data_IF_917085923184
#
_entry.id   IF_917085923184
#
_cell.length_a   1.000
_cell.length_b   1.000
_cell.length_c   1.000
_cell.angle_alpha   90.00
_cell.angle_beta   90.00
_cell.angle_gamma   90.00
#
_symmetry.space_group_name_H-M   'P 1'
#
loop_
_entity.id
_entity.type
_entity.pdbx_description
1 polymer ?
#
# COMPACT_ATOMS: atom_id res chain seq x y z
N UNK A 1 13.23 -15.27 7.02
CA UNK A 1 11.94 -14.68 6.29
C UNK A 1 12.41 -14.26 4.67
N UNK A 2 11.47 -14.56 4.25
CA UNK A 2 11.56 -14.74 2.49
C UNK A 2 11.62 -12.90 1.97
N UNK A 3 12.19 -12.61 0.97
CA UNK A 3 12.38 -11.01 0.99
C UNK A 3 11.60 -11.14 -0.38
N UNK A 4 10.41 -10.39 -0.30
CA UNK A 4 9.60 -9.97 -1.73
C UNK A 4 10.82 -8.36 -2.58
N UNK A 5 10.98 -8.67 -3.25
CA UNK A 5 11.39 -7.49 -4.31
C UNK A 5 10.75 -6.79 -5.38
N UNK A 6 10.91 -5.48 -5.69
CA UNK A 6 10.07 -4.87 -6.10
C UNK A 6 10.44 -5.33 -7.72
N UNK A 7 9.14 -5.32 -8.80
CA UNK A 7 9.17 -5.62 -10.20
C UNK A 7 8.40 -3.93 -11.11
N UNK A 8 8.79 -4.15 -12.19
CA UNK A 8 8.07 -2.93 -12.91
C UNK A 8 6.64 -3.08 -12.84
N UNK A 9 5.83 -4.06 -12.64
CA UNK A 9 4.68 -4.14 -12.46
C UNK A 9 3.86 -3.66 -11.05
N UNK A 10 4.99 -3.61 -9.68
CA UNK A 10 4.83 -3.73 -8.53
C UNK A 10 4.90 -1.93 -8.62
N UNK A 11 6.27 -0.84 -9.21
CA UNK A 11 6.43 0.29 -9.07
C UNK A 11 5.18 0.89 -10.14
N UNK A 12 4.55 0.07 -11.33
CA UNK A 12 4.01 0.60 -11.98
C UNK A 12 2.45 0.56 -11.28
N UNK A 13 2.27 0.31 -10.08
CA UNK A 13 1.12 0.05 -9.30
C UNK A 13 1.31 0.81 -7.99
N UNK A 14 2.40 1.13 -8.14
CA UNK A 14 2.41 2.03 -6.69
C UNK A 14 2.30 3.40 -7.32
N UNK A 15 2.52 3.54 -8.67
CA UNK A 15 2.49 5.04 -9.60
C UNK A 15 0.50 5.36 -9.66
N UNK A 16 0.17 4.12 -10.22
CA UNK A 16 -1.74 3.94 -10.49
C UNK A 16 -2.26 4.39 -9.08
N UNK A 17 -1.46 3.59 -7.65
CA UNK A 17 -2.50 3.84 -6.72
C UNK A 17 -2.61 5.21 -6.14
N UNK A 18 -0.84 6.06 -6.46
CA UNK A 18 -0.80 7.46 -6.33
C UNK A 18 -1.95 7.88 -6.36
N UNK A 19 -2.08 7.99 -8.43
CA UNK A 19 -2.57 8.84 -8.84
C UNK A 19 -4.50 8.70 -8.32
N UNK A 20 -5.06 7.60 -8.11
CA UNK A 20 -6.16 7.21 -7.67
C UNK A 20 -6.35 8.06 -6.01
N UNK A 21 -5.44 7.90 -5.36
CA UNK A 21 -5.47 9.43 -4.21
C UNK A 21 -5.66 10.34 -4.90
N UNK A 22 -4.34 11.22 -5.56
CA UNK A 22 -4.73 12.18 -5.93
C UNK A 22 -5.90 12.70 -6.40
N UNK A 23 -6.36 12.21 -7.05
CA UNK A 23 -8.22 12.47 -7.42
C UNK A 23 -9.12 12.12 -6.65
N UNK A 24 -8.57 11.98 -5.09
CA UNK A 24 -9.60 12.17 -3.91
C UNK A 24 -8.81 13.55 -3.29
N UNK A 25 -7.81 13.83 -3.73
CA UNK A 25 -7.03 14.79 -2.74
C UNK A 25 -6.10 14.33 -2.10
N UNK A 26 -5.99 13.04 -2.05
CA UNK A 26 -5.29 12.14 -0.71
C UNK A 26 -3.60 12.13 -1.10
N UNK A 27 -3.39 12.38 -2.24
CA UNK A 27 -1.79 11.90 -2.80
C UNK A 27 -0.87 12.41 -1.86
N UNK A 28 -1.07 13.50 -0.87
CA UNK A 28 0.18 13.25 0.05
C UNK A 28 -0.03 12.87 1.56
N UNK A 29 -0.82 12.22 1.49
CA UNK A 29 -1.39 11.18 2.90
C UNK A 29 -0.42 9.68 2.65
N UNK A 30 -0.24 8.92 1.64
CA UNK A 30 0.86 7.77 1.93
C UNK A 30 1.89 8.72 1.03
N UNK A 31 3.11 8.12 1.67
CA UNK A 31 4.45 7.92 1.44
C UNK A 31 4.92 6.88 0.23
N UNK A 32 5.55 7.88 -0.83
CA UNK A 32 6.09 6.52 -1.64
C UNK A 32 6.43 5.13 -0.75
N UNK A 33 7.31 4.49 0.14
CA UNK A 33 7.36 3.31 0.57
C UNK A 33 6.19 2.89 0.98
N UNK A 34 4.97 3.90 1.37
CA UNK A 34 3.53 2.76 1.74
C UNK A 34 3.24 2.39 0.46
N UNK A 35 2.81 3.26 -0.85
CA UNK A 35 2.48 2.92 -1.89
C UNK A 35 3.50 1.78 -2.52
N UNK A 36 4.74 1.67 -2.45
CA UNK A 36 4.89 0.22 -2.61
C UNK A 36 5.49 -0.72 -1.73
N UNK A 37 5.01 -0.59 -0.84
CA UNK A 37 4.42 -1.82 0.08
C UNK A 37 3.29 -2.52 0.08
N UNK A 38 2.36 -1.60 -0.25
CA UNK A 38 1.22 -1.57 -0.31
C UNK A 38 0.96 -2.52 -1.52
N UNK A 39 1.56 -2.06 -2.92
CA UNK A 39 1.38 -2.46 -3.97
C UNK A 39 2.20 -4.03 -4.13
N UNK A 40 3.23 -4.11 -3.27
CA UNK A 40 3.70 -5.46 -3.56
C UNK A 40 2.91 -6.74 -2.61
N UNK A 41 2.25 -6.00 -1.73
CA UNK A 41 1.33 -6.89 -1.06
C UNK A 41 -0.48 -7.06 -1.90
N UNK A 42 -0.44 -6.13 -2.56
CA UNK A 42 -1.66 -6.44 -3.46
C UNK A 42 -1.66 -7.52 -4.52
N UNK A 43 -0.48 -7.34 -5.09
CA UNK A 43 0.32 -8.08 -6.39
C UNK A 43 0.49 -9.77 -6.11
N UNK A 44 0.74 -9.52 -4.52
CA UNK A 44 1.31 -10.95 -4.20
C UNK A 44 0.09 -11.85 -3.49
N UNK A 45 -0.80 -10.81 -2.82
CA UNK A 45 -2.06 -11.23 -2.33
C UNK A 45 -1.46 -11.86 -1.04
N UNK A 46 -0.67 -10.79 -0.56
CA UNK A 46 -0.68 -10.63 1.18
C UNK A 46 -1.31 -9.81 1.67
N UNK A 47 -1.03 -9.74 3.41
CA UNK A 47 -1.79 -8.66 4.20
C UNK A 47 -0.81 -7.95 4.21
N UNK A 48 -0.77 -6.45 4.26
CA UNK A 48 -0.16 -5.31 5.51
C UNK A 48 0.14 -5.39 6.77
N UNK A 49 0.47 -5.80 7.59
CA UNK A 49 0.31 -5.58 9.09
C UNK A 49 1.33 -4.26 9.14
N UNK A 50 0.55 -2.92 9.61
CA UNK A 50 0.75 -1.77 10.07
C UNK A 50 0.70 -1.41 11.04
N UNK A 51 1.20 -0.43 11.69
CA UNK A 51 0.99 0.41 12.62
C UNK A 51 0.96 2.49 12.05
N UNK A 52 -0.13 2.82 10.78
CA UNK A 52 0.15 3.22 10.35
C UNK A 52 -1.16 3.65 9.75
N UNK A 53 -1.97 4.41 10.02
CA UNK A 53 -3.53 4.62 9.62
C UNK A 53 -3.38 5.62 8.00
N UNK A 54 -2.14 5.69 7.21
CA UNK A 54 -1.89 6.02 6.00
C UNK A 54 -2.43 4.75 4.83
N UNK A 55 -2.15 3.44 5.74
CA UNK A 55 -2.30 2.26 4.88
C UNK A 55 -3.94 1.88 4.36
N UNK A 56 -5.05 2.47 5.66
CA UNK A 56 -6.51 2.18 5.51
C UNK A 56 -6.50 3.27 4.34
N UNK A 57 -5.94 4.61 4.05
CA UNK A 57 -6.32 5.42 3.00
C UNK A 57 -5.98 4.58 1.32
N UNK A 58 -5.44 3.90 1.54
CA UNK A 58 -4.60 3.16 0.27
C UNK A 58 -5.66 1.81 0.03
N UNK A 59 -6.13 1.25 1.26
CA UNK A 59 -6.84 0.00 1.31
C UNK A 59 -8.39 0.24 0.51
N UNK A 60 -8.61 1.98 0.91
CA UNK A 60 -10.10 1.93 0.31
C UNK A 60 -9.70 2.40 -1.03
N UNK A 61 -8.95 2.68 -1.67
CA UNK A 61 -8.84 2.69 -3.15
C UNK A 61 -8.18 1.21 -3.62
N UNK A 62 -7.65 0.68 -3.39
CA UNK A 62 -7.11 -0.93 -3.66
C UNK A 62 -8.15 -1.87 -3.09
N UNK A 63 -8.85 -2.06 -2.17
CA UNK A 63 -9.41 -2.91 -1.77
C UNK A 63 -8.83 -3.96 -1.15
N UNK A 64 -7.50 -4.01 -1.00
CA UNK A 64 -6.20 -5.13 -0.46
C UNK A 64 -6.41 -5.00 1.31
N UNK A 65 -6.28 -6.08 1.32
CA UNK A 65 -6.10 -6.18 2.94
C UNK A 65 -5.00 -5.38 4.09
N UNK A 66 -5.36 -5.42 4.98
CA UNK A 66 -4.38 -4.39 5.62
C UNK A 66 -5.07 -5.11 7.32
N UNK A 67 -3.91 -5.49 8.14
CA UNK A 67 -4.19 -5.50 9.44
C UNK A 67 -3.50 -4.23 10.28
N UNK A 68 -4.03 -3.88 11.54
CA UNK A 68 -3.41 -3.55 12.45
C UNK A 68 -2.52 -3.39 13.74
N UNK A 69 -1.25 -3.81 13.77
CA UNK A 69 -0.74 -4.54 14.58
C UNK A 69 -1.30 -4.18 16.26
N UNK A 70 -1.71 -5.61 16.85
CA UNK A 70 -2.12 -4.86 18.65
C UNK A 70 -0.73 -5.41 18.97
N UNK A 71 -0.52 -4.78 20.19
CA UNK A 71 0.26 -4.90 21.16
C UNK A 71 0.00 -5.33 22.20
N UNK A 72 -0.81 -5.99 22.79
CA UNK A 72 -2.01 -6.72 24.14
C UNK A 72 -0.47 -7.83 24.16
#
# INVERSE_FOLDING_TARGET
MPVEHLTPGIEARAVEVQILLAERGEHRSASIPDLLVAATAEKLGLTVLAVDKNLDLIADVTGQRVETLDFA
#
